data_IF_655058201842
#
_entry.id   IF_655058201842
#
_cell.length_a   1.000
_cell.length_b   1.000
_cell.length_c   1.000
_cell.angle_alpha   90.00
_cell.angle_beta   90.00
_cell.angle_gamma   90.00
#
_symmetry.space_group_name_H-M   'P 1'
#
loop_
_entity.id
_entity.type
_entity.pdbx_description
1 polymer ?
#
# COMPACT_ATOMS: atom_id res chain seq x y z
N UNK A 1 -7.73 -14.07 -2.94
CA UNK A 1 -7.55 -13.79 -1.92
C UNK A 1 -6.17 -12.94 -1.81
N UNK A 2 -6.50 -11.35 -1.31
CA UNK A 2 -5.45 -11.00 -1.23
C UNK A 2 -4.59 -11.17 -0.01
N UNK A 3 -3.23 -10.97 0.33
CA UNK A 3 -2.28 -11.20 1.11
C UNK A 3 -1.19 -9.74 0.88
N UNK A 4 -1.76 -9.21 2.40
CA UNK A 4 -0.77 -7.92 2.63
C UNK A 4 0.52 -8.48 2.96
N UNK A 5 0.68 -9.02 3.48
CA UNK A 5 2.08 -9.50 4.03
C UNK A 5 2.12 -11.38 4.39
N UNK A 6 3.50 -11.99 4.37
CA UNK A 6 3.47 -13.19 4.93
C UNK A 6 4.42 -13.11 6.57
N UNK A 7 3.95 -13.96 7.53
CA UNK A 7 5.09 -14.38 8.28
C UNK A 7 5.04 -15.94 8.51
N UNK A 8 6.50 -16.42 8.14
CA UNK A 8 6.75 -17.21 7.72
C UNK A 8 8.37 -17.69 8.77
N UNK A 9 8.12 -19.17 9.56
CA UNK A 9 8.59 -19.43 10.37
C UNK A 9 9.76 -19.98 9.74
N UNK A 10 11.00 -19.74 9.71
CA UNK A 10 12.36 -20.29 9.40
C UNK A 10 12.53 -21.96 9.52
N UNK A 11 12.45 -22.45 10.93
CA UNK A 11 12.15 -23.58 11.23
C UNK A 11 10.62 -24.23 11.08
N UNK A 12 10.20 -24.66 10.54
CA UNK A 12 8.62 -25.64 11.12
C UNK A 12 8.72 -26.66 12.36
N UNK A 13 9.85 -27.34 12.27
CA UNK A 13 10.53 -28.68 13.28
C UNK A 13 11.39 -27.98 13.81
N UNK A 14 11.46 -28.63 15.47
CA UNK A 14 12.92 -28.45 15.98
C UNK A 14 13.80 -28.46 15.48
N UNK A 15 14.17 -29.30 14.57
CA UNK A 15 15.62 -29.72 13.84
C UNK A 15 16.06 -28.34 13.37
N UNK A 16 17.26 -27.61 14.00
CA UNK A 16 18.27 -26.80 13.45
C UNK A 16 18.25 -26.50 11.50
N UNK A 17 18.52 -28.11 11.36
CA UNK A 17 18.96 -28.14 9.61
C UNK A 17 17.61 -27.96 8.61
N UNK A 18 16.74 -27.97 9.18
CA UNK A 18 14.86 -27.53 8.50
C UNK A 18 14.94 -25.94 8.14
N UNK A 19 15.02 -25.61 6.92
CA UNK A 19 15.07 -24.28 6.70
C UNK A 19 14.04 -24.33 5.79
N UNK A 20 12.55 -24.66 5.67
CA UNK A 20 11.74 -25.35 4.78
C UNK A 20 11.02 -23.69 4.84
N UNK A 21 11.35 -22.95 6.16
CA UNK A 21 10.45 -21.03 5.53
C UNK A 21 11.38 -20.53 4.47
N UNK A 22 12.59 -20.44 4.90
CA UNK A 22 13.67 -20.27 3.83
C UNK A 22 12.75 -20.38 2.17
N UNK A 23 12.75 -22.21 2.29
CA UNK A 23 12.91 -21.84 0.71
C UNK A 23 11.31 -21.66 0.34
N UNK A 24 10.47 -21.70 1.40
CA UNK A 24 8.88 -21.70 0.84
C UNK A 24 8.99 -19.63 0.81
N UNK A 25 9.77 -18.93 0.92
CA UNK A 25 9.87 -17.38 1.53
C UNK A 25 10.32 -17.09 -0.38
N UNK A 26 11.33 -17.75 -0.63
CA UNK A 26 11.98 -18.09 -1.94
C UNK A 26 10.96 -18.64 -3.10
N UNK A 27 10.40 -19.66 -2.61
CA UNK A 27 8.77 -19.57 -3.74
C UNK A 27 8.22 -18.74 -4.05
N UNK A 28 7.61 -18.09 -2.96
CA UNK A 28 6.90 -16.57 -3.34
C UNK A 28 7.76 -15.53 -3.92
N UNK A 29 8.61 -15.34 -3.93
CA UNK A 29 9.71 -13.97 -4.48
C UNK A 29 9.58 -14.56 -6.15
N UNK A 30 9.43 -15.76 -6.22
CA UNK A 30 9.37 -16.11 -8.27
C UNK A 30 8.12 -16.06 -8.78
N UNK A 31 6.88 -15.78 -7.63
CA UNK A 31 5.55 -15.69 -8.17
C UNK A 31 4.80 -14.28 -8.32
N UNK A 32 4.76 -13.72 -9.49
CA UNK A 32 4.51 -12.47 -9.51
C UNK A 32 3.21 -12.11 -9.08
N UNK A 33 2.77 -12.84 -8.15
CA UNK A 33 1.41 -12.44 -7.05
C UNK A 33 1.73 -12.01 -5.62
N UNK A 34 2.90 -12.46 -5.37
CA UNK A 34 3.60 -12.25 -4.35
C UNK A 34 5.33 -11.50 -3.93
N UNK A 35 5.35 -11.70 -5.40
CA UNK A 35 7.14 -11.28 -4.95
C UNK A 35 7.38 -10.03 -4.72
N UNK A 36 6.63 -8.93 -4.82
CA UNK A 36 6.40 -7.56 -3.53
C UNK A 36 5.86 -7.41 -2.42
N UNK A 37 5.50 -8.33 -2.49
CA UNK A 37 4.57 -8.40 -0.53
C UNK A 37 5.82 -8.71 0.27
N UNK A 38 5.36 -8.18 1.45
CA UNK A 38 6.53 -8.68 2.63
C UNK A 38 6.39 -9.44 3.48
N UNK A 39 7.49 -10.08 3.91
CA UNK A 39 7.84 -11.03 4.09
C UNK A 39 8.70 -10.84 5.44
N UNK A 40 7.74 -11.08 6.76
CA UNK A 40 8.47 -11.29 8.47
C UNK A 40 9.28 -12.70 8.52
N UNK A 41 9.99 -12.90 8.61
CA UNK A 41 10.29 -14.56 9.52
C UNK A 41 10.18 -14.51 11.14
N UNK A 42 9.62 -15.65 11.28
CA UNK A 42 9.87 -16.10 12.48
C UNK A 42 11.16 -17.20 13.10
N UNK A 43 11.50 -16.73 14.08
CA UNK A 43 12.78 -17.82 14.04
C UNK A 43 12.86 -17.86 15.55
N UNK A 44 13.47 -19.46 16.52
CA UNK A 44 14.14 -19.46 17.23
C UNK A 44 15.61 -18.98 17.13
N UNK A 45 16.30 -19.77 16.63
CA UNK A 45 17.75 -19.38 15.46
C UNK A 45 18.02 -18.05 14.90
N UNK A 46 18.93 -17.55 15.76
CA UNK A 46 19.50 -15.89 14.97
C UNK A 46 20.38 -16.16 13.95
N UNK A 47 21.24 -16.77 14.23
CA UNK A 47 22.27 -17.54 13.06
C UNK A 47 21.23 -17.51 11.25
N UNK A 48 20.41 -17.80 11.45
CA UNK A 48 19.45 -17.76 9.97
C UNK A 48 19.11 -16.49 9.37
N UNK A 49 19.31 -15.38 10.27
CA UNK A 49 18.27 -14.24 10.07
C UNK A 49 19.72 -13.62 9.30
N UNK A 50 20.80 -14.03 9.45
CA UNK A 50 21.92 -13.15 8.52
C UNK A 50 21.74 -13.54 7.18
N UNK A 51 21.15 -14.81 6.92
CA UNK A 51 21.00 -15.39 5.59
C UNK A 51 19.68 -15.23 4.74
N UNK A 52 18.54 -14.86 5.74
CA UNK A 52 17.28 -14.39 5.50
C UNK A 52 17.37 -13.04 4.81
N UNK A 53 17.88 -11.83 5.87
CA UNK A 53 18.44 -10.68 4.94
C UNK A 53 19.07 -10.29 3.66
N UNK A 54 19.86 -11.06 3.48
CA UNK A 54 21.28 -10.70 2.76
C UNK A 54 20.94 -11.55 1.10
N UNK A 55 20.50 -13.25 1.10
CA UNK A 55 20.06 -13.76 0.32
C UNK A 55 18.01 -13.35 -0.22
N UNK A 56 17.06 -13.50 0.68
CA UNK A 56 15.85 -13.37 0.33
C UNK A 56 15.50 -11.97 0.60
N UNK A 57 15.70 -10.53 0.97
CA UNK A 57 15.60 -9.37 1.27
C UNK A 57 13.92 -9.41 2.06
N UNK A 58 14.36 -9.89 2.65
CA UNK A 58 13.23 -10.26 3.62
C UNK A 58 12.83 -8.65 4.36
N UNK A 59 11.73 -8.40 4.64
CA UNK A 59 11.34 -7.21 5.57
C UNK A 59 11.74 -6.88 6.48
N UNK A 60 11.50 -8.17 7.74
CA UNK A 60 11.78 -7.61 9.04
C UNK A 60 11.71 -9.59 9.47
N UNK A 61 12.89 -9.42 10.81
CA UNK A 61 12.33 -10.98 11.26
C UNK A 61 12.13 -10.44 12.91
N UNK A 62 11.52 -11.64 13.39
CA UNK A 62 10.82 -11.73 14.80
C UNK A 62 11.68 -12.91 15.51
N UNK A 63 12.32 -12.62 16.23
CA UNK A 63 12.89 -14.05 17.70
C UNK A 63 12.26 -14.44 18.59
N UNK A 64 11.66 -15.40 18.45
CA UNK A 64 10.56 -16.20 19.13
C UNK A 64 11.75 -16.41 21.34
N UNK A 65 11.36 -16.18 21.88
CA UNK A 65 9.66 -15.55 22.00
C UNK A 65 9.36 -14.11 21.62
N UNK A 66 8.61 -13.94 20.98
CA UNK A 66 8.15 -12.55 21.04
C UNK A 66 6.69 -12.22 21.44
N UNK A 67 6.21 -10.69 21.53
CA UNK A 67 4.95 -10.43 21.98
C UNK A 67 4.21 -10.11 21.06
N UNK A 68 2.60 -9.73 21.17
CA UNK A 68 1.30 -9.46 20.13
C UNK A 68 2.29 -8.21 19.80
N UNK A 69 2.59 -7.34 20.70
CA UNK A 69 3.37 -5.85 20.18
C UNK A 69 3.80 -5.83 19.34
N UNK A 70 5.36 -6.58 19.09
CA UNK A 70 6.17 -6.89 18.16
C UNK A 70 5.89 -7.23 16.77
N UNK A 71 4.52 -7.81 16.65
CA UNK A 71 4.01 -8.62 15.48
C UNK A 71 2.87 -7.32 15.41
N UNK A 72 2.00 -6.52 15.87
CA UNK A 72 1.52 -5.46 15.39
C UNK A 72 2.74 -4.25 14.49
N UNK A 73 3.77 -4.17 15.64
CA UNK A 73 4.79 -3.03 15.01
C UNK A 73 5.33 -2.82 13.46
N UNK A 74 5.12 -4.36 13.15
CA UNK A 74 5.68 -4.66 11.90
C UNK A 74 4.53 -4.61 11.22
N UNK A 75 3.34 -5.21 11.45
CA UNK A 75 2.24 -4.55 10.85
C UNK A 75 2.22 -3.62 10.26
N UNK A 76 2.02 -2.97 11.44
CA UNK A 76 1.65 -1.18 11.37
C UNK A 76 3.02 -0.25 10.13
N UNK A 77 4.10 -0.95 10.86
CA UNK A 77 5.13 -0.03 9.76
C UNK A 77 5.10 -0.55 8.20
N UNK A 78 4.62 -1.82 7.85
CA UNK A 78 3.76 -2.70 6.32
C UNK A 78 2.77 -1.39 6.19
N UNK A 79 1.56 -1.71 6.45
CA UNK A 79 0.38 -0.41 6.33
C UNK A 79 0.85 0.64 6.12
N UNK A 80 1.70 1.59 6.70
CA UNK A 80 2.16 2.51 6.49
C UNK A 80 2.60 3.09 5.34
N UNK A 81 3.97 2.03 5.11
CA UNK A 81 4.80 2.13 3.72
C UNK A 81 3.90 2.00 2.83
N UNK A 82 2.89 1.14 2.78
CA UNK A 82 1.95 1.27 1.78
C UNK A 82 0.96 2.68 1.39
N UNK A 83 0.90 3.54 2.62
CA UNK A 83 0.17 4.80 2.90
C UNK A 83 1.04 6.00 2.42
N UNK A 84 2.07 5.87 1.33
CA UNK A 84 2.74 6.51 1.16
C UNK A 84 3.28 6.34 -0.56
N UNK A 85 3.49 7.73 -1.51
CA UNK A 85 3.47 7.44 -2.92
C UNK A 85 4.50 8.63 -3.18
N UNK A 86 6.02 8.02 -3.89
CA UNK A 86 6.64 8.41 -3.95
C UNK A 86 6.43 9.18 -5.61
N UNK A 87 6.58 10.55 -5.94
CA UNK A 87 6.44 11.09 -7.23
C UNK A 87 7.78 11.95 -7.64
N UNK A 88 7.69 12.44 -9.49
CA UNK A 88 8.49 13.32 -9.38
C UNK A 88 7.46 14.69 -9.83
N UNK A 89 7.31 15.47 -9.01
CA UNK A 89 6.33 17.01 -9.52
C UNK A 89 6.49 17.44 -11.06
N UNK A 90 5.59 18.33 -11.74
CA UNK A 90 5.50 18.42 -12.81
C UNK A 90 6.99 19.64 -12.84
N UNK A 91 7.28 20.38 -11.92
CA UNK A 91 8.12 21.07 -12.20
C UNK A 91 9.70 20.87 -11.79
N UNK A 92 9.70 19.01 -11.44
CA UNK A 92 10.80 18.51 -11.57
C UNK A 92 11.36 17.94 -9.88
N UNK A 93 10.51 18.22 -9.03
CA UNK A 93 11.16 17.96 -7.45
C UNK A 93 10.36 16.11 -6.95
N UNK A 94 11.38 15.89 -6.51
CA UNK A 94 11.58 14.09 -6.14
C UNK A 94 10.28 14.23 -4.37
N UNK A 95 9.32 13.50 -4.41
CA UNK A 95 8.24 14.21 -3.14
C UNK A 95 8.05 12.81 -2.69
N UNK A 96 7.94 12.61 -1.29
CA UNK A 96 6.37 11.34 -0.78
C UNK A 96 5.21 12.30 -0.35
N UNK A 97 4.44 12.01 -0.37
CA UNK A 97 3.63 12.46 -0.30
C UNK A 97 2.68 11.21 0.87
N UNK A 98 2.04 11.29 2.03
CA UNK A 98 1.32 10.52 2.43
C UNK A 98 -0.27 10.39 2.11
N UNK A 99 -0.69 9.02 1.64
CA UNK A 99 -1.73 8.86 1.27
C UNK A 99 -3.06 9.48 2.42
N UNK A 100 -2.86 9.83 3.13
CA UNK A 100 -3.53 10.36 4.35
C UNK A 100 -3.72 11.93 4.02
N UNK A 101 -2.66 12.59 3.56
CA UNK A 101 -3.16 14.03 3.13
C UNK A 101 -3.47 13.96 1.62
N UNK A 102 -3.87 12.83 1.25
CA UNK A 102 -4.56 13.25 -0.48
C UNK A 102 -6.34 12.80 -0.29
N UNK A 103 -7.14 14.01 -0.43
CA UNK A 103 -8.87 13.96 -0.44
C UNK A 103 -8.80 13.09 -1.66
N UNK A 104 -8.17 13.37 -3.07
CA UNK A 104 -8.65 12.78 -4.39
C UNK A 104 -7.42 13.28 -5.76
N UNK A 105 -7.64 12.34 -6.28
CA UNK A 105 -6.30 12.72 -7.59
C UNK A 105 -7.39 12.56 -8.68
N UNK A 106 -7.22 14.33 -9.61
CA UNK A 106 -7.62 14.16 -11.15
C UNK A 106 -6.86 14.00 -11.87
N UNK A 107 -7.29 13.45 -12.96
CA UNK A 107 -6.57 13.46 -14.19
C UNK A 107 -7.06 14.68 -15.05
N UNK A 108 -6.40 15.29 -15.54
CA UNK A 108 -6.54 16.95 -16.48
C UNK A 108 -5.39 16.56 -17.10
N UNK A 109 -5.67 16.31 -18.85
CA UNK A 109 -4.73 16.21 -20.26
C UNK A 109 -4.04 15.49 -19.33
N UNK A 110 -2.64 15.34 -19.53
CA UNK A 110 -1.37 14.49 -19.07
C UNK A 110 -0.79 14.53 -17.91
N UNK A 111 -1.48 14.97 -16.94
CA UNK A 111 -1.42 15.67 -15.65
C UNK A 111 -2.47 14.71 -14.88
N UNK A 112 -1.67 14.51 -14.00
CA UNK A 112 -2.60 13.63 -12.12
C UNK A 112 -2.50 15.17 -11.23
N UNK A 113 -3.22 15.22 -11.00
CA UNK A 113 -3.79 16.80 -9.95
C UNK A 113 -3.96 15.79 -8.67
N UNK A 114 -2.75 15.52 -7.81
CA UNK A 114 -3.58 15.67 -6.28
C UNK A 114 -3.67 16.84 -5.84
N UNK A 115 -4.58 16.46 -4.86
CA UNK A 115 -5.88 17.45 -4.12
C UNK A 115 -5.27 16.98 -2.55
N UNK A 116 -4.28 17.71 -2.06
CA UNK A 116 -4.05 17.45 -0.66
C UNK A 116 -4.63 18.69 0.16
N UNK A 117 -4.09 17.98 1.93
CA UNK A 117 -4.41 19.14 2.42
C UNK A 117 -3.75 20.32 3.02
N UNK A 118 -2.94 20.55 1.70
CA UNK A 118 -1.87 21.23 1.74
C UNK A 118 -2.14 22.44 0.45
N UNK A 119 -3.00 21.85 -0.28
CA UNK A 119 -2.43 22.44 -1.53
C UNK A 119 -2.85 21.10 -3.08
N UNK A 120 -2.87 21.70 -4.34
CA UNK A 120 -3.00 21.00 -5.44
C UNK A 120 -1.13 20.38 -5.88
N UNK A 121 -0.84 19.53 -5.93
CA UNK A 121 0.17 18.87 -6.08
C UNK A 121 0.26 18.42 -7.56
N UNK A 122 0.91 18.72 -9.08
CA UNK A 122 0.65 18.06 -10.63
C UNK A 122 1.87 16.95 -10.10
N UNK A 123 1.95 15.91 -11.11
CA UNK A 123 2.96 15.38 -11.65
C UNK A 123 2.60 14.51 -13.33
N UNK A 124 3.34 14.15 -13.81
CA UNK A 124 3.21 13.76 -15.15
C UNK A 124 3.67 12.06 -15.33
N UNK A 125 4.09 11.67 -13.60
CA UNK A 125 4.77 10.03 -13.90
C UNK A 125 3.76 8.84 -13.79
N UNK A 126 2.52 9.57 -12.85
CA UNK A 126 1.53 8.05 -13.39
C UNK A 126 0.11 8.38 -14.11
N UNK A 127 -0.35 7.18 -14.19
CA UNK A 127 -1.71 7.17 -14.93
C UNK A 127 -2.66 6.81 -14.18
N UNK A 128 -4.15 7.25 -14.27
CA UNK A 128 -4.92 7.11 -13.65
C UNK A 128 -5.00 4.96 -13.79
N UNK A 129 -4.78 4.32 -13.93
CA UNK A 129 -4.70 2.83 -13.91
C UNK A 129 -3.31 2.76 -13.07
N UNK A 130 -2.19 3.28 -12.98
CA UNK A 130 -1.26 2.24 -12.51
C UNK A 130 -1.64 3.57 -10.61
N UNK A 131 -2.10 4.26 -10.66
CA UNK A 131 -2.58 5.04 -9.49
C UNK A 131 -3.68 4.09 -8.95
N UNK A 132 -4.53 3.47 -9.18
CA UNK A 132 -5.59 2.72 -8.89
C UNK A 132 -4.92 1.27 -8.94
N UNK A 133 -3.96 1.27 -9.13
CA UNK A 133 -3.63 -0.25 -8.47
C UNK A 133 -2.16 0.36 -7.53
N UNK A 134 -2.02 1.12 -7.56
CA UNK A 134 -0.88 1.29 -6.36
C UNK A 134 -1.71 1.42 -4.57
N UNK A 135 -2.76 2.22 -4.95
CA UNK A 135 -3.77 2.97 -4.12
C UNK A 135 -4.66 2.00 -3.72
N UNK A 136 -5.08 0.86 -4.24
CA UNK A 136 -6.41 0.26 -4.31
C UNK A 136 -6.70 -0.18 -2.80
N UNK A 137 -6.19 0.04 -1.67
CA UNK A 137 -6.05 -0.43 -0.72
C UNK A 137 -6.95 0.80 0.05
N UNK A 138 -6.62 2.52 -0.07
CA UNK A 138 -7.22 3.63 0.62
C UNK A 138 -7.75 4.19 -0.49
N UNK A 139 -7.83 4.41 -1.69
CA UNK A 139 -8.41 4.98 -2.37
C UNK A 139 -9.12 3.92 -3.73
N UNK A 140 -10.73 4.98 -4.26
CA UNK A 140 -11.27 4.24 -4.85
C UNK A 140 -11.68 5.11 -6.69
N UNK A 141 -11.86 4.55 -7.71
CA UNK A 141 -12.00 5.18 -8.93
C UNK A 141 -13.61 5.58 -9.04
N UNK A 142 -13.97 6.41 -8.81
CA UNK A 142 -15.01 7.24 -8.49
C UNK A 142 -15.71 7.55 -10.09
N UNK A 143 -14.93 8.38 -10.62
CA UNK A 143 -14.55 8.40 -12.14
C UNK A 143 -14.17 8.05 -13.07
N UNK A 144 -13.98 8.06 -14.39
CA UNK A 144 -12.88 7.64 -15.58
C UNK A 144 -11.95 8.64 -15.04
N UNK A 145 -11.90 10.17 -14.14
CA UNK A 145 -10.68 11.29 -14.21
C UNK A 145 -10.89 11.27 -12.36
N UNK A 146 -11.64 10.50 -12.03
CA UNK A 146 -11.58 10.78 -10.36
C UNK A 146 -11.05 9.62 -9.64
N UNK A 147 -10.11 9.43 -8.52
CA UNK A 147 -9.71 8.64 -8.02
C UNK A 147 -9.80 9.18 -6.43
N UNK A 148 -10.57 8.60 -5.64
CA UNK A 148 -11.27 9.24 -4.20
C UNK A 148 -10.45 8.41 -3.26
N UNK A 149 -10.11 9.13 -1.87
CA UNK A 149 -9.37 8.07 -0.64
C UNK A 149 -10.65 8.69 0.16
N UNK A 150 -10.82 7.16 0.50
CA UNK A 150 -12.42 6.54 0.32
C UNK A 150 -12.52 6.94 2.18
N UNK A 151 -11.56 7.40 3.48
CA UNK A 151 -11.50 7.97 4.04
C UNK A 151 -12.11 9.09 4.34
N UNK A 152 -11.99 10.19 3.37
CA UNK A 152 -12.84 10.97 3.32
C UNK A 152 -14.29 11.25 2.84
N UNK A 153 -14.71 10.58 2.09
CA UNK A 153 -16.15 10.45 1.36
C UNK A 153 -16.82 10.48 2.63
N UNK A 154 -17.65 12.00 2.53
CA UNK A 154 -18.35 11.82 4.11
C UNK A 154 -20.37 11.86 3.43
N UNK A 155 -20.39 11.70 2.08
CA UNK A 155 -21.66 11.69 1.96
C UNK A 155 -21.65 11.64 0.37
N UNK A 156 -22.67 10.74 -0.38
CA UNK A 156 -23.22 10.26 -1.82
C UNK A 156 -24.54 11.14 -2.32
N UNK A 157 -24.35 11.98 -2.98
CA UNK A 157 -25.49 12.57 -3.64
C UNK A 157 -26.37 11.71 -4.79
N UNK A 158 -26.92 10.82 -5.26
CA UNK A 158 -27.58 9.83 -6.21
C UNK A 158 -28.30 10.66 -7.00
N UNK A 159 -28.21 12.04 -6.91
CA UNK A 159 -29.42 12.88 -7.73
C UNK A 159 -28.41 14.08 -8.33
N UNK A 160 -27.47 14.32 -7.76
CA UNK A 160 -26.38 14.91 -8.88
C UNK A 160 -25.06 13.91 -9.15
N UNK A 161 -25.15 13.22 -8.43
CA UNK A 161 -24.09 12.31 -8.60
C UNK A 161 -22.46 12.68 -8.53
N UNK A 162 -22.58 13.18 -7.47
CA UNK A 162 -21.59 13.78 -6.53
C UNK A 162 -21.14 12.97 -4.88
N UNK A 163 -20.04 13.21 -4.97
CA UNK A 163 -19.65 12.80 -3.34
C UNK A 163 -19.07 13.98 -3.28
N UNK A 164 -19.61 14.21 -1.89
CA UNK A 164 -18.92 15.18 -1.20
C UNK A 164 -18.09 14.47 0.17
N UNK A 165 -16.93 15.23 -0.19
CA UNK A 165 -15.62 15.01 0.95
C UNK A 165 -15.31 15.75 2.17
N UNK A 166 -15.06 15.40 2.70
CA UNK A 166 -15.00 15.82 4.54
C UNK A 166 -13.79 16.56 4.69
N UNK A 167 -13.69 18.39 4.95
CA UNK A 167 -12.76 18.75 4.31
C UNK A 167 -12.86 19.77 2.81
N UNK A 168 -13.40 19.46 2.25
CA UNK A 168 -13.80 19.91 0.87
C UNK A 168 -15.16 21.09 1.14
N UNK A 169 -15.01 21.89 -0.29
CA UNK A 169 -16.35 23.03 -0.23
C UNK A 169 -16.77 22.29 -1.48
N UNK A 170 -15.82 21.82 -2.19
CA UNK A 170 -16.60 21.47 -3.61
C UNK A 170 -16.41 20.01 -3.68
N UNK A 171 -17.87 19.48 -4.60
CA UNK A 171 -18.29 18.15 -4.74
C UNK A 171 -17.49 17.42 -5.89
N UNK A 172 -17.48 16.34 -6.11
CA UNK A 172 -16.64 15.48 -7.02
C UNK A 172 -17.47 14.70 -7.52
N UNK A 173 -17.48 14.59 -9.11
CA UNK A 173 -18.63 13.57 -9.74
C UNK A 173 -18.43 12.03 -9.70
N UNK A 174 -19.06 11.29 -9.56
CA UNK A 174 -18.65 9.92 -9.90
C UNK A 174 -19.79 9.37 -11.04
N UNK A 175 -19.19 8.34 -11.73
CA UNK A 175 -19.74 7.17 -12.85
C UNK A 175 -20.68 6.58 -12.44
N UNK A 176 -20.84 5.95 -13.21
CA UNK A 176 -22.35 4.79 -13.52
C UNK A 176 -21.82 3.38 -12.82
N UNK A 177 -20.44 3.09 -12.74
CA UNK A 177 -19.69 1.90 -12.31
C UNK A 177 -19.32 1.60 -10.80
N UNK A 178 -19.50 2.94 -10.15
CA UNK A 178 -19.34 3.69 -8.46
C UNK A 178 -20.37 2.82 -7.59
N UNK A 179 -19.88 2.12 -6.79
CA UNK A 179 -20.86 1.76 -5.98
C UNK A 179 -20.48 1.63 -4.69
N UNK A 180 -21.23 1.98 -3.77
CA UNK A 180 -20.90 2.40 -2.06
C UNK A 180 -20.98 0.75 -1.60
N UNK A 181 -20.52 0.45 -1.17
CA UNK A 181 -20.72 -0.69 0.09
C UNK A 181 -21.27 -0.49 1.11
#
# INVERSE_FOLDING_TARGET
VHYTAFFIDIALDDNVENTDGLSFAKFLSEKSAYKDKPVIFTTSFPDYVYEALNHLHCYAYLLKPFQQEDVFRQLDQILRTNDSIRFKTADGIYMKLDTDEIYYIQAFGRNMHFMTKHGEITSRQYTMKSLNDILSGSFERCHKSFLVNKKYIQSVNPRTKTLHLRGLDDDIPYGKDFHIE
#
